data_IF_584663866195
#
_entry.id   IF_584663866195
#
_cell.length_a   1.000
_cell.length_b   1.000
_cell.length_c   1.000
_cell.angle_alpha   90.00
_cell.angle_beta   90.00
_cell.angle_gamma   90.00
#
_symmetry.space_group_name_H-M   'P 1'
#
loop_
_entity.id
_entity.type
_entity.pdbx_description
1 polymer ?
#
# COMPACT_ATOMS: atom_id res chain seq x y z
N UNK A 1 -0.60 48.87 -0.43
CA UNK A 1 -1.15 47.26 0.50
C UNK A 1 0.20 47.67 1.77
N UNK A 2 -0.71 48.26 2.85
CA UNK A 2 -0.13 47.52 4.25
C UNK A 2 0.93 46.77 4.07
N UNK A 3 1.98 46.39 4.71
CA UNK A 3 2.91 45.28 5.42
C UNK A 3 2.02 44.20 5.71
N UNK A 4 0.65 44.71 6.87
CA UNK A 4 -0.13 44.30 7.72
C UNK A 4 -0.90 43.17 6.70
N UNK A 5 -1.12 43.79 5.46
CA UNK A 5 -2.35 42.55 4.74
C UNK A 5 -1.61 41.96 3.99
N UNK A 6 -0.33 42.19 3.87
CA UNK A 6 0.42 41.02 3.24
C UNK A 6 1.26 40.14 4.09
N UNK A 7 1.28 40.01 4.99
CA UNK A 7 1.80 39.20 6.20
C UNK A 7 0.12 38.30 6.10
N UNK A 8 -0.82 39.06 6.40
CA UNK A 8 -2.24 37.73 6.66
C UNK A 8 -2.76 36.63 5.74
N UNK A 9 -2.28 37.52 4.55
CA UNK A 9 -2.62 36.58 3.15
C UNK A 9 -1.48 35.39 3.33
N UNK A 10 -0.19 35.71 3.58
CA UNK A 10 1.15 34.83 3.60
C UNK A 10 0.79 34.28 4.16
N UNK A 11 0.46 34.55 5.67
CA UNK A 11 -0.40 32.96 7.11
C UNK A 11 -1.35 32.34 6.58
N UNK A 12 -2.23 32.86 5.86
CA UNK A 12 -3.32 32.09 5.04
C UNK A 12 -2.94 31.52 4.04
N UNK A 13 -2.18 31.39 3.44
CA UNK A 13 -2.00 30.74 1.91
C UNK A 13 -0.95 29.54 2.76
N UNK A 14 0.22 29.71 3.89
CA UNK A 14 0.65 28.91 4.75
C UNK A 14 -0.05 27.89 5.28
N UNK A 15 -0.86 28.67 6.05
CA UNK A 15 -2.00 27.73 6.57
C UNK A 15 -2.72 26.37 5.75
N UNK A 16 -3.39 27.05 4.65
CA UNK A 16 -4.13 26.53 3.73
C UNK A 16 -3.02 25.42 2.76
N UNK A 17 -1.71 25.68 2.80
CA UNK A 17 -0.87 25.02 2.13
C UNK A 17 -0.44 23.51 3.42
N UNK A 18 -0.28 23.95 4.56
CA UNK A 18 0.05 22.62 5.57
C UNK A 18 -1.09 22.21 5.82
N UNK A 19 -2.71 22.24 5.64
CA UNK A 19 -3.81 21.35 5.93
C UNK A 19 -3.91 20.69 4.59
N UNK A 20 -3.62 20.97 3.64
CA UNK A 20 -3.74 20.22 2.65
C UNK A 20 -2.29 18.89 2.31
N UNK A 21 -1.27 19.55 2.53
CA UNK A 21 -0.13 18.46 2.89
C UNK A 21 -0.09 17.64 3.79
N UNK A 22 -0.65 17.89 5.11
CA UNK A 22 -1.16 17.03 6.57
C UNK A 22 -2.32 15.90 5.87
N UNK A 23 -3.21 16.78 5.24
CA UNK A 23 -4.02 16.04 4.75
C UNK A 23 -3.39 14.55 4.12
N UNK A 24 -3.06 14.89 3.17
CA UNK A 24 -2.27 14.18 1.82
C UNK A 24 -1.57 13.00 2.87
N UNK A 25 -0.77 13.45 3.96
CA UNK A 25 0.25 12.25 4.46
C UNK A 25 -0.85 11.70 4.95
N UNK A 26 -1.88 11.85 5.92
CA UNK A 26 -2.35 11.36 6.61
C UNK A 26 -3.37 10.37 5.88
N UNK A 27 -3.71 10.55 4.68
CA UNK A 27 -4.97 9.57 3.99
C UNK A 27 -3.46 8.89 3.32
N UNK A 28 -2.42 9.09 2.75
CA UNK A 28 -1.65 8.44 2.20
C UNK A 28 -0.76 7.28 3.52
N UNK A 29 -1.04 7.14 4.33
CA UNK A 29 -0.75 6.60 5.63
C UNK A 29 -1.61 5.76 5.80
N UNK A 30 -2.94 5.65 6.00
CA UNK A 30 -4.40 5.00 5.93
C UNK A 30 -4.37 4.31 4.93
N UNK A 31 -3.76 4.54 3.61
CA UNK A 31 -4.06 3.63 2.43
C UNK A 31 -2.91 2.23 2.77
N UNK A 32 -2.12 2.56 2.99
CA UNK A 32 -1.15 1.79 3.38
C UNK A 32 -0.83 1.10 4.58
N UNK A 33 -1.15 1.54 5.21
CA UNK A 33 -1.63 0.70 6.34
C UNK A 33 -2.87 -0.84 6.30
N UNK A 34 -3.56 0.35 5.52
CA UNK A 34 -5.21 -0.71 5.14
C UNK A 34 -4.53 -2.05 4.00
N UNK A 35 -3.28 -1.44 3.21
CA UNK A 35 -3.15 -2.87 2.42
C UNK A 35 -2.64 -4.16 2.89
N UNK A 36 -1.94 -3.75 4.41
CA UNK A 36 -1.11 -4.63 4.70
C UNK A 36 -1.65 -5.92 5.72
N UNK A 37 -3.23 -5.55 6.38
CA UNK A 37 -4.01 -5.72 7.11
C UNK A 37 -4.49 -7.42 6.52
N UNK A 38 -5.01 -7.67 5.64
CA UNK A 38 -5.49 -8.42 4.76
C UNK A 38 -4.58 -9.67 4.67
N UNK A 39 -3.33 -9.46 4.45
CA UNK A 39 -1.99 -10.36 4.12
C UNK A 39 -1.84 -10.93 5.45
N UNK A 40 -1.80 -10.36 6.22
CA UNK A 40 -1.42 -11.01 7.65
C UNK A 40 -2.85 -12.02 8.11
N UNK A 41 -3.89 -11.30 7.97
CA UNK A 41 -5.03 -12.32 8.23
C UNK A 41 -5.48 -13.43 7.24
N UNK A 42 -4.96 -13.55 6.23
CA UNK A 42 -4.74 -14.80 4.82
C UNK A 42 -3.65 -16.03 5.31
N UNK A 43 -2.52 -15.23 6.29
CA UNK A 43 -1.49 -15.78 6.87
C UNK A 43 -1.83 -16.86 7.88
N UNK A 44 -2.65 -16.11 8.66
CA UNK A 44 -2.70 -17.11 10.11
C UNK A 44 -4.04 -17.17 9.81
N UNK A 45 -5.33 -17.26 9.26
CA UNK A 45 -6.34 -18.27 9.07
C UNK A 45 -5.78 -19.58 7.98
N UNK A 46 -4.60 -19.79 7.04
CA UNK A 46 -3.83 -20.80 6.80
C UNK A 46 -2.94 -21.30 7.37
N UNK A 47 -2.07 -20.97 8.80
CA UNK A 47 -1.76 -21.79 9.42
C UNK A 47 -2.65 -22.25 10.38
N UNK A 48 -3.76 -21.28 10.51
CA UNK A 48 -4.86 -22.28 11.77
C UNK A 48 -5.33 -23.91 11.07
N UNK A 49 -5.85 -22.94 9.81
CA UNK A 49 -6.22 -24.71 8.59
C UNK A 49 -5.63 -25.80 8.89
N UNK A 50 -3.81 -25.08 8.63
CA UNK A 50 -2.67 -26.17 8.41
C UNK A 50 -2.93 -26.99 9.85
N UNK A 51 -2.79 -26.26 10.82
CA UNK A 51 -2.66 -26.76 12.52
C UNK A 51 -3.96 -27.99 12.98
N UNK A 52 -4.70 -27.18 11.84
CA UNK A 52 -6.14 -28.35 12.38
C UNK A 52 -6.30 -29.60 11.28
N UNK A 53 -4.95 -29.98 10.30
CA UNK A 53 -4.89 -30.88 10.16
C UNK A 53 -5.37 -31.12 8.38
N UNK A 54 -5.73 -29.56 7.99
CA UNK A 54 -6.09 -29.43 6.41
C UNK A 54 -4.76 -29.90 5.64
N UNK A 55 -4.52 -30.13 4.47
CA UNK A 55 -3.66 -30.53 3.44
C UNK A 55 -3.10 -29.39 2.80
N UNK A 56 -1.85 -28.75 2.42
CA UNK A 56 -1.01 -27.58 1.82
C UNK A 56 -1.96 -27.31 0.74
N UNK A 57 -2.22 -28.06 -0.18
CA UNK A 57 -3.17 -27.80 -1.37
C UNK A 57 -4.47 -27.18 -1.20
N UNK A 58 -4.96 -27.60 -0.13
CA UNK A 58 -6.61 -27.50 0.74
C UNK A 58 -6.75 -26.11 1.30
N UNK A 59 -5.84 -25.25 1.55
CA UNK A 59 -5.91 -24.13 1.85
C UNK A 59 -5.58 -22.64 0.96
N UNK A 60 -4.93 -23.07 -0.04
CA UNK A 60 -5.18 -22.43 -1.16
C UNK A 60 -6.65 -21.77 -1.54
N UNK A 61 -6.51 -20.83 -2.64
CA UNK A 61 -7.54 -19.86 -3.36
C UNK A 61 -7.89 -20.82 -3.98
N UNK A 62 -9.02 -21.01 -4.92
CA UNK A 62 -9.43 -22.03 -5.81
C UNK A 62 -9.25 -21.73 -7.23
N UNK A 63 -9.10 -19.67 -7.18
CA UNK A 63 -8.28 -19.50 -8.65
C UNK A 63 -6.78 -18.73 -8.31
N UNK A 64 -5.88 -19.62 -9.56
CA UNK A 64 -4.79 -19.57 -9.84
C UNK A 64 -4.85 -18.27 -10.03
N UNK A 65 -3.72 -17.13 -9.96
CA UNK A 65 -3.31 -15.89 -10.06
C UNK A 65 -1.72 -15.71 -10.75
N UNK A 66 -2.26 -15.26 -11.62
CA UNK A 66 -0.59 -14.70 -12.36
C UNK A 66 -0.30 -13.09 -11.57
N UNK A 67 0.65 -13.31 -11.15
CA UNK A 67 1.14 -12.42 -10.31
C UNK A 67 1.34 -10.65 -11.24
N UNK A 68 1.95 -11.44 -13.01
CA UNK A 68 1.82 -10.27 -13.81
C UNK A 68 0.63 -9.61 -14.16
N UNK A 69 -0.65 -10.01 -13.89
CA UNK A 69 -1.84 -10.05 -14.59
C UNK A 69 -2.89 -9.87 -13.89
N UNK A 70 -3.19 -10.44 -12.25
CA UNK A 70 -4.20 -10.08 -11.44
C UNK A 70 -3.64 -9.61 -10.56
N UNK A 71 -5.31 -9.22 -9.88
CA UNK A 71 -4.41 -8.27 -8.36
C UNK A 71 -5.33 -8.94 -7.31
N UNK A 72 -5.63 -10.18 -7.76
CA UNK A 72 -6.28 -10.99 -6.90
C UNK A 72 -5.36 -11.17 -5.69
N UNK A 73 -5.87 -11.46 -4.23
CA UNK A 73 -4.91 -12.23 -3.20
C UNK A 73 -4.65 -13.58 -3.50
N UNK A 74 -3.10 -14.20 -3.10
CA UNK A 74 -3.13 -15.28 -3.14
C UNK A 74 -2.14 -15.84 -2.16
N UNK A 75 -1.86 -17.23 -1.94
CA UNK A 75 -1.22 -17.83 -1.14
C UNK A 75 0.06 -18.89 -1.71
N UNK A 76 1.31 -19.32 -0.99
CA UNK A 76 2.52 -19.58 -1.45
C UNK A 76 2.31 -20.25 -0.16
N UNK A 77 2.60 -21.70 -0.50
CA UNK A 77 3.33 -22.69 0.98
C UNK A 77 4.13 -23.05 0.78
N UNK A 78 5.50 -23.01 1.40
CA UNK A 78 7.14 -23.50 1.39
C UNK A 78 7.56 -24.39 2.41
N UNK A 79 8.45 -24.90 2.17
CA UNK A 79 9.21 -26.23 3.11
C UNK A 79 9.96 -25.14 3.65
N UNK A 80 10.77 -25.65 4.83
CA UNK A 80 11.69 -24.95 5.50
C UNK A 80 13.32 -24.22 4.80
N UNK A 81 12.90 -25.02 3.69
CA UNK A 81 14.35 -24.84 2.59
C UNK A 81 13.61 -23.57 1.16
N UNK A 82 12.41 -23.13 1.35
CA UNK A 82 11.55 -22.01 1.10
C UNK A 82 11.38 -22.73 -0.95
N UNK A 83 11.06 -24.22 -0.31
CA UNK A 83 10.32 -24.75 -2.20
C UNK A 83 9.12 -24.72 -2.00
N UNK A 84 8.14 -24.64 -3.30
CA UNK A 84 6.90 -24.72 -3.22
C UNK A 84 6.38 -26.01 -2.72
N UNK A 85 5.72 -26.21 -1.90
CA UNK A 85 4.42 -27.31 -1.05
C UNK A 85 3.21 -27.41 -2.26
N UNK A 86 3.05 -25.59 -1.99
CA UNK A 86 1.86 -25.59 -2.60
C UNK A 86 1.86 -23.81 -3.15
N UNK A 87 1.08 -23.83 -4.45
CA UNK A 87 0.83 -22.27 -4.64
C UNK A 87 -0.34 -22.10 -5.25
N UNK A 88 -0.85 -20.87 -4.71
CA UNK A 88 -2.14 -19.87 -5.93
C UNK A 88 -1.55 -19.27 -6.78
N UNK A 89 0.02 -18.95 -6.63
CA UNK A 89 0.28 -18.05 -7.44
C UNK A 89 1.50 -18.21 -8.51
N UNK A 90 1.60 -17.93 -9.57
CA UNK A 90 2.97 -18.00 -10.46
C UNK A 90 3.07 -16.67 -11.53
N UNK A 91 4.42 -16.39 -11.79
CA UNK A 91 4.68 -15.33 -12.72
C UNK A 91 5.14 -16.15 -13.56
N UNK A 92 4.24 -15.47 -15.17
CA UNK A 92 4.17 -16.38 -16.14
C UNK A 92 3.94 -17.34 -16.56
N UNK A 93 3.35 -18.20 -15.76
CA UNK A 93 3.21 -19.74 -15.33
C UNK A 93 4.32 -20.68 -15.14
N UNK A 94 5.42 -19.78 -14.04
CA UNK A 94 5.85 -20.20 -13.66
C UNK A 94 5.65 -20.06 -12.14
N UNK A 95 6.30 -21.22 -10.85
CA UNK A 95 6.16 -21.00 -9.85
C UNK A 95 7.20 -19.92 -9.23
N UNK A 96 6.73 -18.92 -8.08
CA UNK A 96 7.59 -17.62 -7.69
C UNK A 96 7.46 -17.59 -6.21
N UNK A 97 8.63 -17.77 -5.63
CA UNK A 97 8.96 -17.47 -4.35
C UNK A 97 9.70 -15.71 -3.69
N UNK A 98 9.18 -15.70 -2.68
CA UNK A 98 10.10 -14.63 -2.25
C UNK A 98 11.90 -14.93 -2.06
N UNK A 99 12.64 -13.94 -2.04
CA UNK A 99 13.93 -14.14 -1.73
C UNK A 99 14.32 -14.55 -0.26
N UNK A 100 15.24 -15.82 -0.33
CA UNK A 100 15.82 -16.42 0.86
C UNK A 100 15.93 -15.28 2.10
N UNK A 101 16.18 -14.27 2.17
CA UNK A 101 16.41 -13.22 3.32
C UNK A 101 15.36 -13.37 3.83
N UNK A 102 13.91 -13.29 3.49
CA UNK A 102 12.58 -13.31 3.48
C UNK A 102 12.11 -13.81 4.67
N UNK A 103 13.04 -15.24 4.43
CA UNK A 103 12.48 -16.80 5.20
C UNK A 103 13.51 -16.73 6.10
N UNK A 104 14.75 -15.73 6.18
CA UNK A 104 15.69 -15.80 7.42
C UNK A 104 15.29 -14.59 8.24
N UNK A 105 14.36 -13.99 7.77
CA UNK A 105 14.15 -12.69 8.88
C UNK A 105 12.97 -13.55 9.54
N UNK A 106 11.84 -14.36 8.68
CA UNK A 106 10.86 -14.55 9.80
C UNK A 106 10.92 -15.86 10.68
N UNK A 107 12.18 -16.60 10.16
CA UNK A 107 12.79 -17.73 11.26
C UNK A 107 13.56 -16.78 12.80
N UNK A 108 13.99 -16.05 12.56
CA UNK A 108 14.45 -14.82 13.45
C UNK A 108 13.65 -14.06 14.21
N UNK A 109 12.24 -13.23 13.67
CA UNK A 109 11.59 -12.41 14.05
C UNK A 109 9.86 -12.83 14.33
N UNK A 110 9.72 -14.35 13.79
CA UNK A 110 8.55 -14.53 13.72
C UNK A 110 7.50 -14.46 12.60
N UNK A 111 7.54 -13.12 11.79
CA UNK A 111 6.67 -13.00 10.73
C UNK A 111 7.38 -11.69 10.09
N UNK A 112 7.14 -11.39 8.79
CA UNK A 112 7.56 -10.74 7.91
C UNK A 112 6.43 -9.88 7.30
N UNK A 113 6.47 -8.46 7.11
CA UNK A 113 5.40 -7.93 6.18
C UNK A 113 6.02 -6.74 5.42
N UNK A 114 6.39 -7.12 4.37
CA UNK A 114 6.95 -6.59 3.05
C UNK A 114 6.78 -6.01 1.67
N UNK A 115 7.02 -5.32 0.80
CA UNK A 115 7.29 -4.85 -0.25
C UNK A 115 7.65 -5.99 -1.21
N UNK A 116 7.64 -7.05 -1.86
CA UNK A 116 8.27 -7.69 -2.95
C UNK A 116 7.73 -7.46 -4.44
N UNK A 117 8.77 -7.68 -5.27
CA UNK A 117 8.69 -7.29 -6.57
C UNK A 117 9.46 -8.46 -7.00
N UNK A 118 8.52 -9.47 -7.59
CA UNK A 118 9.67 -10.53 -8.65
C UNK A 118 9.90 -9.68 -9.54
N UNK A 119 9.48 -9.16 -10.70
CA UNK A 119 9.45 -8.72 -11.80
C UNK A 119 9.16 -7.08 -11.74
N UNK A 120 10.05 -6.63 -12.76
CA UNK A 120 9.73 -5.06 -12.94
C UNK A 120 8.34 -4.92 -13.37
N UNK A 121 7.83 -4.19 -12.74
CA UNK A 121 6.06 -3.68 -12.58
C UNK A 121 5.25 -4.51 -11.73
N UNK A 122 5.99 -5.39 -11.23
CA UNK A 122 5.13 -6.56 -10.55
C UNK A 122 5.22 -6.15 -9.13
N UNK A 123 4.93 -5.56 -8.61
CA UNK A 123 4.94 -5.19 -7.26
C UNK A 123 3.47 -5.82 -5.78
N UNK A 124 3.53 -6.76 -5.00
CA UNK A 124 2.94 -7.38 -4.15
C UNK A 124 3.04 -6.93 -2.33
N UNK A 125 2.33 -6.59 -1.75
CA UNK A 125 1.99 -6.43 -0.94
C UNK A 125 2.00 -8.17 0.14
N UNK A 126 3.53 -8.46 0.81
CA UNK A 126 3.13 -9.44 0.94
C UNK A 126 3.16 -9.39 2.72
N UNK A 127 2.42 -10.38 3.90
CA UNK A 127 2.85 -11.09 4.72
C UNK A 127 3.51 -12.57 4.97
N UNK A 128 4.52 -12.97 5.72
CA UNK A 128 5.07 -14.36 5.39
C UNK A 128 5.31 -14.72 7.25
N UNK A 129 4.82 -16.23 7.68
CA UNK A 129 4.61 -16.42 8.90
C UNK A 129 5.26 -17.95 8.82
N UNK A 130 5.76 -18.29 9.95
CA UNK A 130 6.03 -19.81 9.81
C UNK A 130 5.05 -20.59 9.92
N UNK A 131 5.17 -21.90 9.50
CA UNK A 131 4.48 -23.31 10.11
C UNK A 131 4.91 -24.26 10.58
N UNK A 132 4.80 -24.78 11.13
CA UNK A 132 5.64 -26.62 11.59
C UNK A 132 6.54 -27.16 10.18
N UNK A 133 5.84 -26.90 8.94
CA UNK A 133 6.54 -27.75 7.79
C UNK A 133 7.88 -26.71 7.28
N UNK A 134 7.28 -25.66 7.38
CA UNK A 134 8.03 -24.04 7.03
C UNK A 134 7.12 -22.88 6.75
N UNK A 135 7.01 -22.08 5.54
CA UNK A 135 6.69 -20.97 5.59
C UNK A 135 4.80 -20.91 4.55
N UNK A 136 4.03 -19.81 5.31
CA UNK A 136 3.20 -19.40 4.31
C UNK A 136 3.35 -17.88 4.00
N UNK A 137 3.24 -17.89 2.94
CA UNK A 137 3.36 -16.36 2.20
C UNK A 137 2.03 -16.05 1.84
N UNK A 138 1.09 -14.68 2.16
CA UNK A 138 0.38 -14.54 1.51
C UNK A 138 0.35 -12.83 0.68
N UNK A 139 0.28 -13.01 -0.09
CA UNK A 139 0.42 -11.47 -0.42
C UNK A 139 -0.76 -10.89 -1.49
N UNK A 140 -0.77 -10.08 -2.21
CA UNK A 140 -1.50 -9.08 -3.31
C UNK A 140 -1.05 -8.19 -3.93
N UNK A 141 -1.38 -7.97 -5.04
CA UNK A 141 -1.08 -6.78 -5.82
C UNK A 141 -1.19 -5.65 -5.35
N UNK A 142 -0.09 -4.51 -5.65
CA UNK A 142 -0.09 -2.64 -5.29
C UNK A 142 -0.65 -2.13 -6.03
N UNK A 143 -1.07 -2.86 -7.05
CA UNK A 143 -1.43 -2.08 -8.51
C UNK A 143 -2.51 -0.74 -7.87
N UNK A 144 -3.15 -1.56 -7.46
CA UNK A 144 -4.58 -0.82 -7.11
C UNK A 144 -4.21 0.34 -5.91
N UNK A 145 -3.42 0.01 -5.17
CA UNK A 145 -3.10 0.97 -3.63
C UNK A 145 -1.98 1.73 -4.64
N UNK A 146 -1.30 1.72 -5.50
CA UNK A 146 -0.99 2.68 -6.38
C UNK A 146 -1.26 3.99 -7.20
N UNK A 147 -2.35 3.14 -7.86
CA UNK A 147 -3.40 4.18 -8.43
C UNK A 147 -4.43 4.91 -7.58
N UNK A 148 -4.94 4.81 -6.63
CA UNK A 148 -5.29 5.64 -5.51
C UNK A 148 -4.26 6.51 -5.00
N UNK A 149 -2.83 6.61 -4.34
CA UNK A 149 -2.04 7.39 -3.96
C UNK A 149 -2.03 8.43 -5.33
N UNK A 150 -1.73 7.87 -6.56
CA UNK A 150 -1.71 8.56 -7.78
C UNK A 150 -2.43 9.67 -7.52
N UNK A 151 -4.12 9.02 -7.28
CA UNK A 151 -5.20 10.16 -7.64
C UNK A 151 -5.58 11.02 -6.99
N UNK A 152 -5.11 10.13 -5.26
CA UNK A 152 -5.45 11.28 -4.09
C UNK A 152 -4.13 12.60 -4.30
N UNK A 153 -3.05 12.63 -4.96
CA UNK A 153 -2.04 13.29 -4.61
C UNK A 153 -2.66 14.90 -5.69
N UNK A 154 -3.15 14.16 -6.90
CA UNK A 154 -3.53 14.61 -8.30
C UNK A 154 -5.32 15.73 -7.99
N UNK A 155 -6.15 15.14 -6.47
CA UNK A 155 -6.80 15.70 -6.66
C UNK A 155 -6.81 16.91 -5.15
N UNK A 156 -5.39 16.10 -4.27
CA UNK A 156 -5.04 17.30 -3.05
C UNK A 156 -4.61 18.13 -4.32
N UNK A 157 -3.41 18.08 -5.53
CA UNK A 157 -2.67 19.10 -5.56
C UNK A 157 -4.04 20.18 -6.72
N UNK A 158 -4.88 19.65 -7.19
CA UNK A 158 -5.92 20.34 -7.77
C UNK A 158 -6.43 21.07 -6.94
N UNK A 159 -7.07 20.69 -5.44
CA UNK A 159 -7.81 21.36 -4.48
C UNK A 159 -7.24 22.60 -4.12
N UNK A 160 -5.97 22.20 -3.84
CA UNK A 160 -4.74 23.28 -3.34
C UNK A 160 -4.68 24.47 -4.51
N UNK A 161 -4.72 24.12 -5.78
CA UNK A 161 -4.14 25.15 -6.90
C UNK A 161 -5.54 26.14 -6.72
N UNK A 162 -6.89 25.84 -6.76
CA UNK A 162 -8.02 26.32 -6.79
C UNK A 162 -8.48 27.37 -5.56
N UNK A 163 -7.88 26.63 -4.48
CA UNK A 163 -7.41 27.36 -3.09
C UNK A 163 -6.61 28.50 -3.28
N UNK A 164 -6.36 28.72 -3.63
CA UNK A 164 -4.82 29.47 -4.23
C UNK A 164 -5.08 30.59 -5.38
N UNK A 165 -5.78 29.83 -6.08
CA UNK A 165 -6.59 31.31 -7.26
C UNK A 165 -7.39 32.34 -6.82
N UNK A 166 -8.43 31.29 -6.19
CA UNK A 166 -9.74 31.93 -5.01
C UNK A 166 -8.93 32.76 -4.05
N UNK A 167 -7.87 32.26 -3.10
CA UNK A 167 -7.47 33.14 -2.41
C UNK A 167 -6.95 34.61 -3.04
N UNK A 168 -6.05 34.02 -4.03
CA UNK A 168 -4.98 35.49 -4.54
C UNK A 168 -6.59 36.24 -5.36
N UNK A 169 -7.40 35.43 -6.00
CA UNK A 169 -8.58 36.63 -6.77
C UNK A 169 -9.59 37.66 -5.66
N UNK A 170 -9.62 37.06 -4.27
CA UNK A 170 -10.08 37.75 -2.85
C UNK A 170 -9.58 38.81 -2.36
N UNK A 171 -7.60 38.43 -2.49
CA UNK A 171 -7.49 39.30 -2.43
C UNK A 171 -7.03 40.63 -2.83
N UNK A 172 -7.17 40.17 -4.60
CA UNK A 172 -6.97 41.50 -5.80
C UNK A 172 -8.40 41.97 -5.10
N UNK A 173 -9.32 41.39 -5.34
CA UNK A 173 -10.70 42.26 -5.21
C UNK A 173 -10.61 42.86 -3.99
N UNK A 174 -10.80 42.79 -2.91
CA UNK A 174 -10.55 43.43 -1.40
C UNK A 174 -9.29 44.79 -1.59
N UNK A 175 -8.24 44.69 -2.66
CA UNK A 175 -7.43 45.50 -2.90
C UNK A 175 -7.61 46.77 -3.84
N UNK A 176 -8.71 45.96 -4.59
CA UNK A 176 -9.25 47.12 -5.49
C UNK A 176 -10.50 48.03 -4.96
N UNK A 177 -11.04 47.59 -4.09
CA UNK A 177 -12.43 47.96 -3.75
C UNK A 177 -12.34 48.83 -2.53
N UNK A 178 -11.03 48.61 -1.80
CA UNK A 178 -10.88 49.47 -0.34
C UNK A 178 -9.77 50.61 -0.89
N UNK A 179 -9.50 51.05 -2.14
CA UNK A 179 -9.33 52.39 -2.35
C UNK A 179 -9.90 53.43 -2.99
N UNK A 180 -11.59 52.99 -2.59
CA UNK A 180 -12.51 53.92 -2.62
C UNK A 180 -13.12 54.57 -1.26
#
# INVERSE_FOLDING_TARGET
MTQRSVMVWLVVAAAVTVLFGGGYVAAQQSVRHAADHPQIEMVRDAIAKLQAGASPSSVLPKTGVDLARSKDPYLILTDQQGRVLASSATLDGADVVPPAGVFDYVRAHGQDVVTWQPAPGVRSAIAVDSWEYGFVVAGRSLADTENVESSLLDWTLGGWLVTMIALGAIATIRLTTGRR
#
